data_IF_332349879926
#
_entry.id   IF_332349879926
#
_cell.length_a   1.000
_cell.length_b   1.000
_cell.length_c   1.000
_cell.angle_alpha   90.00
_cell.angle_beta   90.00
_cell.angle_gamma   90.00
#
_symmetry.space_group_name_H-M   'P 1'
#
loop_
_entity.id
_entity.type
_entity.pdbx_description
1 polymer ?
#
# COMPACT_ATOMS: atom_id res chain seq x y z
N UNK A 1 -19.73 -11.55 -4.77
CA UNK A 1 -18.79 -10.92 -4.78
C UNK A 1 -19.93 -9.52 -5.82
N UNK A 2 -19.26 -8.09 -5.26
CA UNK A 2 -19.97 -7.57 -6.26
C UNK A 2 -19.12 -6.90 -7.34
N UNK A 3 -19.72 -7.32 -8.34
CA UNK A 3 -18.79 -6.45 -9.76
C UNK A 3 -18.31 -5.16 -9.25
N UNK A 4 -17.24 -4.84 -10.13
CA UNK A 4 -16.58 -3.71 -10.16
C UNK A 4 -17.38 -2.41 -10.32
N UNK A 5 -17.07 -1.21 -9.18
CA UNK A 5 -17.39 0.37 -9.28
C UNK A 5 -16.03 0.95 -10.31
N UNK A 6 -16.50 2.35 -10.09
CA UNK A 6 -15.92 3.58 -10.52
C UNK A 6 -15.89 4.15 -9.50
N UNK A 7 -14.31 4.54 -8.82
CA UNK A 7 -13.96 5.50 -7.57
C UNK A 7 -13.54 6.80 -8.53
N UNK A 8 -14.22 8.10 -8.07
CA UNK A 8 -13.23 9.01 -7.77
C UNK A 8 -12.86 9.61 -6.53
N UNK A 9 -12.11 10.50 -6.23
CA UNK A 9 -11.46 11.58 -5.20
C UNK A 9 -10.99 12.63 -5.45
N UNK A 10 -11.63 13.74 -4.95
CA UNK A 10 -10.39 15.07 -4.93
C UNK A 10 -9.55 14.97 -4.06
N UNK A 11 -8.31 15.39 -4.93
CA UNK A 11 -7.20 15.58 -4.18
C UNK A 11 -6.37 16.35 -4.87
N UNK A 12 -5.18 17.26 -4.08
CA UNK A 12 -4.22 17.43 -4.28
C UNK A 12 -3.49 17.15 -5.61
N UNK A 13 -3.58 17.97 -6.92
CA UNK A 13 -2.12 17.06 -7.60
C UNK A 13 -1.02 16.84 -6.63
N UNK A 14 -0.23 16.38 -6.95
CA UNK A 14 1.24 15.76 -6.94
C UNK A 14 2.28 16.13 -8.05
N UNK A 15 3.56 16.57 -7.98
CA UNK A 15 4.13 16.34 -8.89
C UNK A 15 5.58 15.43 -8.28
N UNK A 16 5.73 14.69 -9.56
CA UNK A 16 6.51 13.31 -9.42
C UNK A 16 7.51 13.16 -10.59
N UNK A 17 8.53 12.67 -10.23
CA UNK A 17 9.32 12.83 -11.56
C UNK A 17 11.32 12.88 -11.61
N UNK A 18 12.18 13.27 -12.29
CA UNK A 18 13.35 13.76 -12.11
C UNK A 18 13.81 14.78 -12.48
N UNK A 19 14.00 15.85 -11.40
CA UNK A 19 14.28 17.29 -12.00
C UNK A 19 15.29 17.25 -11.80
N UNK A 20 16.59 17.56 -12.82
CA UNK A 20 17.81 18.06 -12.61
C UNK A 20 18.49 17.02 -12.04
N UNK A 21 18.12 15.76 -12.13
CA UNK A 21 18.68 14.45 -11.61
C UNK A 21 18.82 14.00 -10.06
N UNK A 22 17.78 15.04 -9.94
CA UNK A 22 17.11 15.07 -8.45
C UNK A 22 15.62 14.23 -8.21
N UNK A 23 15.24 13.23 -7.81
CA UNK A 23 14.05 12.65 -7.80
C UNK A 23 12.78 13.86 -6.67
N UNK A 24 11.79 14.16 -7.37
CA UNK A 24 11.48 14.87 -6.84
C UNK A 24 9.89 14.20 -6.20
N UNK A 25 8.96 14.67 -5.15
CA UNK A 25 8.06 14.49 -4.99
C UNK A 25 7.18 15.55 -4.26
N UNK A 26 6.23 16.33 -4.35
CA UNK A 26 5.81 17.37 -3.98
C UNK A 26 3.87 17.79 -4.22
N UNK A 27 3.42 17.64 -3.25
CA UNK A 27 2.02 18.27 -3.23
C UNK A 27 1.74 19.53 -3.87
N UNK A 28 1.41 19.74 -4.86
CA UNK A 28 0.62 21.13 -5.77
C UNK A 28 -0.47 21.90 -4.74
N UNK A 29 -0.63 22.50 -4.76
CA UNK A 29 -1.98 23.18 -4.15
C UNK A 29 -2.84 23.62 -4.87
N UNK A 30 -3.45 22.86 -6.30
CA UNK A 30 -4.18 22.15 -7.38
C UNK A 30 -4.78 21.29 -7.37
N UNK A 31 -6.62 21.47 -6.90
CA UNK A 31 -6.86 19.74 -6.12
C UNK A 31 -7.69 19.62 -7.99
N UNK A 32 -7.46 18.32 -7.96
CA UNK A 32 -7.56 17.93 -9.17
C UNK A 32 -8.25 16.44 -8.85
N UNK A 33 -9.88 16.06 -9.75
CA UNK A 33 -10.41 14.64 -9.61
C UNK A 33 -9.78 13.60 -10.32
N UNK A 34 -9.26 12.47 -8.88
CA UNK A 34 -8.66 11.65 -9.70
C UNK A 34 -9.95 10.17 -9.93
N UNK A 35 -9.94 9.87 -11.19
CA UNK A 35 -10.87 8.64 -11.48
C UNK A 35 -10.20 7.25 -12.02
N UNK A 36 -10.70 6.20 -11.23
CA UNK A 36 -10.37 5.24 -11.06
C UNK A 36 -11.53 4.07 -11.33
N UNK A 37 -11.14 3.00 -12.38
CA UNK A 37 -12.17 1.74 -12.72
C UNK A 37 -11.94 0.73 -12.07
N UNK A 38 -12.36 -0.47 -12.50
CA UNK A 38 -11.93 -1.63 -11.76
C UNK A 38 -12.11 -1.62 -10.50
N UNK A 39 -13.13 -0.88 -9.71
CA UNK A 39 -12.71 -0.47 -8.02
C UNK A 39 -13.48 -2.01 -7.47
N UNK A 40 -13.39 -2.11 -6.32
CA UNK A 40 -13.94 -2.82 -4.96
C UNK A 40 -14.23 -2.04 -4.12
N UNK A 41 -15.31 -2.14 -3.02
CA UNK A 41 -15.65 -1.78 -1.70
C UNK A 41 -15.32 -2.65 -0.78
N UNK A 42 -14.91 -2.13 0.29
CA UNK A 42 -15.29 -2.59 1.48
C UNK A 42 -15.51 -1.75 2.69
N UNK A 43 -16.03 -2.06 3.65
CA UNK A 43 -16.33 -1.14 4.88
C UNK A 43 -15.89 -1.89 6.41
N UNK A 44 -15.38 -1.09 7.55
CA UNK A 44 -15.51 -1.48 8.42
C UNK A 44 -15.65 -0.51 9.43
N UNK A 45 -16.55 -0.60 10.48
CA UNK A 45 -16.87 0.24 11.51
C UNK A 45 -15.38 0.63 12.16
N UNK A 46 -15.25 1.74 12.31
CA UNK A 46 -13.58 1.84 13.09
C UNK A 46 -13.94 2.70 14.44
N UNK A 47 -15.27 3.52 14.76
CA UNK A 47 -15.77 3.65 16.06
C UNK A 47 -17.01 3.62 15.49
N UNK A 48 -18.39 4.13 16.68
CA UNK A 48 -19.40 4.27 16.89
C UNK A 48 -20.10 5.56 15.84
N UNK A 49 -19.09 6.27 15.49
CA UNK A 49 -19.20 7.31 14.65
C UNK A 49 -18.76 7.21 13.53
N UNK A 50 -17.99 6.33 13.12
CA UNK A 50 -17.06 6.76 12.25
C UNK A 50 -17.08 4.99 11.36
N UNK A 51 -16.74 5.49 10.06
CA UNK A 51 -16.24 3.86 9.21
C UNK A 51 -15.16 4.03 8.42
N UNK A 52 -14.13 3.34 8.32
CA UNK A 52 -13.28 3.62 7.38
C UNK A 52 -13.74 2.61 5.79
N UNK A 53 -13.41 3.51 4.69
CA UNK A 53 -13.83 2.76 3.49
C UNK A 53 -12.43 2.59 2.92
N UNK A 54 -12.24 1.13 2.49
CA UNK A 54 -11.59 0.62 1.67
C UNK A 54 -11.86 0.65 0.19
N UNK A 55 -10.64 1.16 -0.54
CA UNK A 55 -10.90 0.79 -1.81
C UNK A 55 -9.78 0.31 -2.72
N UNK A 56 -10.20 -1.20 -3.40
CA UNK A 56 -9.06 -1.73 -4.50
C UNK A 56 -9.64 -1.61 -5.32
N UNK A 57 -8.42 -1.72 -6.20
CA UNK A 57 -8.12 -1.79 -8.09
C UNK A 57 -7.01 -2.81 -8.21
N UNK A 58 -7.26 -3.91 -8.77
CA UNK A 58 -6.41 -4.74 -9.43
C UNK A 58 -6.15 -4.68 -10.83
N UNK A 59 -4.87 -4.93 -11.49
CA UNK A 59 -5.24 -5.01 -13.17
C UNK A 59 -3.75 -5.85 -13.12
N UNK A 60 -4.05 -6.92 -14.20
CA UNK A 60 -2.71 -7.79 -14.84
C UNK A 60 -1.80 -7.34 -15.33
N UNK A 61 -0.69 -7.60 -15.51
CA UNK A 61 0.46 -7.05 -16.22
C UNK A 61 1.50 -8.26 -16.67
N UNK A 62 2.12 -8.37 -17.60
CA UNK A 62 3.28 -9.18 -17.54
C UNK A 62 4.65 -8.91 -16.97
N UNK A 63 5.39 -9.64 -15.63
CA UNK A 63 6.45 -9.42 -15.32
C UNK A 63 7.52 -9.50 -15.72
N UNK A 64 8.35 -8.58 -16.22
CA UNK A 64 9.59 -9.25 -16.98
C UNK A 64 10.64 -9.99 -15.81
N UNK A 65 10.73 -9.42 -14.12
CA UNK A 65 11.35 -9.84 -13.26
C UNK A 65 10.80 -11.51 -13.38
N UNK A 66 9.27 -11.90 -13.12
CA UNK A 66 9.02 -13.01 -12.87
C UNK A 66 8.79 -14.03 -13.49
N UNK A 67 8.96 -13.15 -15.29
CA UNK A 67 8.94 -14.34 -16.29
C UNK A 67 7.09 -14.77 -16.43
N UNK A 68 6.29 -13.87 -15.94
CA UNK A 68 5.12 -14.38 -15.62
C UNK A 68 4.08 -13.32 -15.68
N UNK A 69 3.02 -13.23 -16.25
CA UNK A 69 1.29 -12.85 -15.66
C UNK A 69 1.74 -12.63 -14.07
N UNK A 70 1.22 -11.25 -13.55
CA UNK A 70 1.49 -10.87 -12.30
C UNK A 70 0.12 -9.71 -12.04
N UNK A 71 -0.81 -9.80 -11.03
CA UNK A 71 -2.01 -9.01 -10.64
C UNK A 71 -1.00 -8.27 -9.42
N UNK A 72 -0.78 -6.48 -10.33
CA UNK A 72 -0.62 -5.37 -9.74
C UNK A 72 -2.06 -4.99 -8.64
N UNK A 73 -1.93 -5.12 -6.93
CA UNK A 73 -2.93 -4.63 -6.56
C UNK A 73 -2.82 -3.55 -5.61
N UNK A 74 -3.96 -2.25 -5.62
CA UNK A 74 -4.01 -0.91 -5.21
C UNK A 74 -4.63 -0.99 -4.20
N UNK A 75 -4.29 -0.36 -3.06
CA UNK A 75 -5.67 0.11 -1.84
C UNK A 75 -5.25 1.75 -1.47
N UNK A 76 -6.58 2.21 -1.35
CA UNK A 76 -7.08 3.63 -1.13
C UNK A 76 -7.81 3.73 0.51
N UNK A 77 -7.28 3.86 1.83
CA UNK A 77 -8.43 3.66 2.76
C UNK A 77 -8.73 5.49 3.07
N UNK A 78 -10.14 5.64 4.06
CA UNK A 78 -10.02 6.46 4.30
C UNK A 78 -11.25 6.72 5.03
N UNK A 79 -11.56 7.38 5.74
CA UNK A 79 -12.41 7.59 6.87
C UNK A 79 -13.47 8.53 6.54
N UNK A 80 -14.98 7.67 6.99
CA UNK A 80 -16.23 8.61 6.94
C UNK A 80 -16.88 8.99 8.13
N UNK A 81 -17.33 10.19 8.46
CA UNK A 81 -17.71 10.26 9.80
C UNK A 81 -18.93 10.99 9.69
N UNK A 82 -19.27 11.72 8.40
CA UNK A 82 -20.61 11.99 7.88
C UNK A 82 -21.92 11.20 7.04
N UNK A 83 -23.07 11.63 7.47
CA UNK A 83 -24.07 10.50 6.55
C UNK A 83 -23.70 10.60 5.44
N UNK A 84 -23.76 8.77 4.86
CA UNK A 84 -23.73 8.29 3.70
C UNK A 84 -25.25 9.08 3.03
N UNK A 85 -24.63 9.50 1.77
CA UNK A 85 -26.09 9.87 1.02
C UNK A 85 -26.06 8.73 0.00
N UNK A 86 -27.54 9.35 -0.36
CA UNK A 86 -28.30 8.55 -1.04
C UNK A 86 -27.87 8.38 -2.39
N UNK A 87 -27.61 7.40 -3.20
CA UNK A 87 -27.76 7.27 -4.37
C UNK A 87 -28.12 7.93 -5.48
N UNK A 88 -27.73 8.87 -6.28
CA UNK A 88 -28.63 9.25 -7.11
C UNK A 88 -27.93 9.23 -8.66
N UNK A 89 -28.68 9.98 -9.55
CA UNK A 89 -28.13 10.04 -10.53
C UNK A 89 -27.67 11.94 -11.33
N UNK A 90 -26.51 11.30 -11.63
CA UNK A 90 -25.88 13.01 -11.99
C UNK A 90 -25.33 13.03 -12.99
N UNK A 91 -25.41 14.54 -14.16
CA UNK A 91 -24.53 13.95 -15.62
C UNK A 91 -23.27 14.10 -15.08
N UNK A 92 -22.04 13.03 -15.77
CA UNK A 92 -20.75 13.51 -15.55
C UNK A 92 -20.04 13.48 -16.94
N UNK A 93 -18.54 13.77 -16.92
CA UNK A 93 -17.69 13.54 -17.95
C UNK A 93 -16.99 12.07 -18.01
N UNK A 94 -16.82 11.31 -18.81
CA UNK A 94 -16.31 10.63 -19.56
C UNK A 94 -15.08 10.77 -19.22
N UNK A 95 -13.97 10.14 -18.23
CA UNK A 95 -12.77 10.11 -17.68
C UNK A 95 -11.75 9.76 -18.51
N UNK A 96 -10.61 10.55 -18.74
CA UNK A 96 -9.63 10.07 -20.00
C UNK A 96 -9.02 8.91 -19.47
N UNK A 97 -8.49 7.91 -20.26
CA UNK A 97 -7.90 6.85 -20.20
C UNK A 97 -6.75 7.11 -18.87
N UNK A 98 -6.47 7.01 -17.92
CA UNK A 98 -5.70 6.70 -16.84
C UNK A 98 -5.83 8.66 -16.67
N UNK A 99 -5.24 8.80 -15.10
CA UNK A 99 -5.04 10.23 -14.64
C UNK A 99 -3.67 10.92 -15.27
N UNK A 100 -3.81 11.57 -16.43
CA UNK A 100 -2.42 11.66 -17.01
C UNK A 100 -2.16 13.74 -16.71
N UNK A 101 -1.71 13.56 -16.95
CA UNK A 101 -1.44 15.74 -17.11
C UNK A 101 -2.32 16.41 -18.09
N UNK A 102 -3.54 17.40 -17.87
CA UNK A 102 -3.94 17.88 -19.15
C UNK A 102 -5.21 17.06 -19.45
N UNK A 103 -5.96 16.36 -18.36
CA UNK A 103 -6.85 15.49 -18.23
C UNK A 103 -8.08 16.39 -19.52
N UNK A 104 -8.34 15.90 -21.05
CA UNK A 104 -9.56 15.86 -21.48
C UNK A 104 -10.44 14.98 -21.39
N UNK A 105 -11.42 15.81 -20.87
CA UNK A 105 -12.50 14.93 -20.73
C UNK A 105 -13.97 14.61 -22.14
N UNK A 106 -14.01 13.75 -21.77
CA UNK A 106 -15.24 12.70 -22.90
C UNK A 106 -16.43 13.43 -22.67
N UNK A 107 -17.38 12.53 -23.71
CA UNK A 107 -18.73 13.48 -23.61
C UNK A 107 -19.01 13.01 -22.14
N UNK A 108 -20.33 14.36 -22.08
CA UNK A 108 -21.01 13.78 -20.52
C UNK A 108 -22.17 12.72 -20.97
N UNK A 109 -22.21 11.72 -20.00
CA UNK A 109 -23.22 11.18 -19.86
C UNK A 109 -23.72 10.47 -18.20
N UNK A 110 -25.06 10.42 -17.91
CA UNK A 110 -25.94 9.91 -16.84
C UNK A 110 -24.52 8.96 -15.62
N UNK A 111 -24.51 9.26 -14.93
CA UNK A 111 -23.91 8.26 -14.04
C UNK A 111 -24.81 7.91 -12.61
N UNK A 112 -25.09 7.00 -12.26
CA UNK A 112 -25.07 7.13 -10.78
C UNK A 112 -24.28 6.48 -9.59
N UNK A 113 -24.75 7.49 -8.44
CA UNK A 113 -23.32 7.93 -7.83
C UNK A 113 -23.57 7.97 -6.16
N UNK A 114 -22.80 7.61 -5.06
CA UNK A 114 -22.79 8.11 -3.44
C UNK A 114 -21.64 8.83 -3.61
N UNK A 115 -22.30 9.73 -3.01
CA UNK A 115 -20.85 10.93 -2.53
C UNK A 115 -21.51 10.85 -0.69
N UNK A 116 -19.37 10.99 -1.00
CA UNK A 116 -19.00 10.31 0.72
C UNK A 116 -18.03 11.87 1.21
N UNK A 117 -18.13 11.97 2.50
CA UNK A 117 -17.05 13.04 3.03
C UNK A 117 -17.42 14.45 2.50
N UNK A 118 -18.29 15.06 2.82
CA UNK A 118 -18.39 16.35 2.04
C UNK A 118 -18.18 16.44 0.53
N UNK A 119 -18.43 15.32 -0.15
CA UNK A 119 -18.00 15.14 -1.42
C UNK A 119 -16.66 15.09 -1.85
N UNK A 120 -15.73 14.85 -1.44
CA UNK A 120 -14.47 14.53 -1.50
C UNK A 120 -13.98 13.05 -2.24
N UNK A 121 -14.59 12.32 -2.19
CA UNK A 121 -14.76 11.02 -2.25
C UNK A 121 -16.52 10.37 -3.14
N UNK A 122 -16.63 9.72 -4.61
CA UNK A 122 -17.32 9.00 -5.48
C UNK A 122 -17.31 7.90 -5.74
N UNK A 123 -18.66 6.87 -4.92
CA UNK A 123 -18.34 5.74 -5.59
C UNK A 123 -19.83 5.87 -6.50
N UNK A 124 -18.92 5.14 -8.06
CA UNK A 124 -19.78 5.59 -9.07
C UNK A 124 -20.05 4.30 -10.56
N UNK A 125 -21.11 4.29 -11.02
CA UNK A 125 -21.19 3.45 -11.96
C UNK A 125 -21.69 4.06 -13.32
N UNK A 126 -21.71 4.10 -14.89
CA UNK A 126 -22.33 4.40 -15.79
C UNK A 126 -23.64 3.92 -15.02
N UNK A 127 -25.16 4.97 -15.65
CA UNK A 127 -26.50 4.56 -15.99
C UNK A 127 -26.75 3.18 -17.36
N UNK A 128 -27.80 2.61 -16.99
CA UNK A 128 -28.25 1.70 -17.88
C UNK A 128 -29.60 2.02 -18.44
N UNK A 129 -29.74 2.14 -19.61
CA UNK A 129 -30.78 2.73 -20.28
C UNK A 129 -31.51 1.22 -19.30
N UNK A 130 -32.79 1.67 -19.41
CA UNK A 130 -34.07 0.56 -19.30
C UNK A 130 -33.70 -0.19 -17.89
N UNK A 131 -32.93 0.42 -16.87
CA UNK A 131 -32.70 0.09 -15.76
C UNK A 131 -32.39 0.98 -14.17
N UNK A 132 -33.04 0.50 -13.86
CA UNK A 132 -33.12 1.65 -12.57
C UNK A 132 -31.99 1.42 -11.51
N UNK A 133 -31.81 2.61 -10.39
CA UNK A 133 -30.40 2.68 -9.94
C UNK A 133 -30.43 1.62 -8.80
N UNK A 134 -31.73 1.55 -8.10
CA UNK A 134 -31.66 0.14 -7.17
C UNK A 134 -31.50 -1.03 -7.74
N UNK A 135 -31.04 -1.42 -9.18
CA UNK A 135 -30.60 -2.87 -9.65
C UNK A 135 -29.09 -2.86 -9.53
N UNK A 136 -28.32 -1.01 -9.46
CA UNK A 136 -27.12 -1.05 -9.76
C UNK A 136 -25.76 -1.77 -8.29
N UNK A 137 -24.80 -1.76 -8.81
CA UNK A 137 -23.69 -2.13 -7.57
C UNK A 137 -23.62 -1.07 -6.76
N UNK A 138 -23.29 -0.13 -7.14
CA UNK A 138 -23.56 1.50 -6.79
C UNK A 138 -24.74 1.46 -5.77
N UNK A 139 -26.12 0.88 -5.68
CA UNK A 139 -26.74 0.61 -4.98
C UNK A 139 -26.79 -0.03 -3.59
N UNK A 140 -26.25 -1.27 -4.10
CA UNK A 140 -25.65 -2.90 -3.32
C UNK A 140 -24.88 -1.86 -2.86
N UNK A 141 -23.73 -1.39 -2.88
CA UNK A 141 -22.89 -0.75 -2.16
C UNK A 141 -22.93 0.50 -1.02
N UNK A 142 -23.90 1.12 -1.35
CA UNK A 142 -24.76 2.17 -0.60
C UNK A 142 -25.79 1.43 0.46
N UNK A 143 -26.08 0.04 0.48
CA UNK A 143 -26.53 -0.54 1.09
C UNK A 143 -25.70 -1.84 1.93
N UNK A 144 -24.43 -1.35 1.88
CA UNK A 144 -23.49 -2.21 2.66
C UNK A 144 -22.59 -1.23 3.60
N UNK A 145 -22.99 -0.41 2.83
CA UNK A 145 -22.04 1.13 3.60
C UNK A 145 -23.15 1.65 4.56
N UNK A 146 -24.56 1.76 4.43
CA UNK A 146 -25.59 1.94 5.34
C UNK A 146 -25.35 0.88 6.62
N UNK A 147 -25.83 -0.46 6.64
CA UNK A 147 -25.88 -1.34 7.25
C UNK A 147 -24.70 -1.30 8.41
N UNK A 148 -23.49 -1.58 8.07
CA UNK A 148 -22.25 -0.94 8.57
C UNK A 148 -21.97 0.20 9.15
N UNK A 149 -22.55 1.29 8.96
CA UNK A 149 -22.27 3.02 9.54
C UNK A 149 -23.64 2.19 11.00
N UNK A 150 -24.78 1.97 10.99
CA UNK A 150 -25.24 1.35 11.89
C UNK A 150 -25.11 0.29 12.78
N UNK A 151 -23.87 -0.12 12.15
CA UNK A 151 -23.83 -1.44 13.23
C UNK A 151 -23.01 -0.84 14.54
N UNK A 152 -23.08 -1.86 15.69
CA UNK A 152 -22.75 -1.79 16.81
C UNK A 152 -20.97 -1.83 16.95
N UNK A 153 -20.16 -0.85 17.14
CA UNK A 153 -18.67 -1.06 16.75
C UNK A 153 -18.67 -2.29 17.55
N UNK A 154 -17.57 -3.12 17.20
CA UNK A 154 -16.80 -4.06 17.67
C UNK A 154 -15.27 -4.01 17.22
N UNK A 155 -14.46 -4.07 18.59
CA UNK A 155 -12.66 -3.74 18.52
C UNK A 155 -12.34 -5.04 17.51
N UNK A 156 -12.19 -5.05 16.09
CA UNK A 156 -11.80 -5.62 15.22
C UNK A 156 -10.94 -5.05 14.72
N UNK A 157 -9.59 -6.20 15.21
CA UNK A 157 -8.62 -5.66 14.50
C UNK A 157 -8.09 -6.64 13.06
N UNK A 158 -8.85 -7.24 12.46
CA UNK A 158 -9.36 -7.30 10.92
C UNK A 158 -10.29 -5.99 10.29
N UNK A 159 -9.57 -4.84 10.07
CA UNK A 159 -9.97 -3.88 9.41
C UNK A 159 -10.10 -4.52 7.43
N UNK A 160 -8.89 -5.01 7.08
CA UNK A 160 -9.52 -5.40 5.82
C UNK A 160 -10.19 -6.88 5.36
N UNK A 161 -11.33 -7.13 5.20
CA UNK A 161 -12.09 -8.60 4.99
C UNK A 161 -11.64 -8.23 3.00
N UNK A 162 -10.54 -9.15 3.34
CA UNK A 162 -9.84 -9.64 1.72
C UNK A 162 -10.40 -11.12 1.29
N UNK A 163 -10.92 -11.46 0.48
CA UNK A 163 -11.29 -13.32 -0.12
C UNK A 163 -9.39 -12.83 -0.54
N UNK A 164 -8.66 -13.85 -0.24
CA UNK A 164 -7.37 -14.16 -0.18
C UNK A 164 -7.00 -15.39 -0.05
N UNK A 165 -6.35 -16.24 -0.46
CA UNK A 165 -5.77 -18.09 -0.37
C UNK A 165 -5.38 -17.83 0.92
N UNK A 166 -5.97 -18.98 1.66
CA UNK A 166 -5.62 -19.22 3.22
C UNK A 166 -4.14 -19.48 3.40
N UNK A 167 -3.59 -18.80 4.08
CA UNK A 167 -2.03 -19.18 4.63
C UNK A 167 -1.88 -19.46 6.07
N UNK A 168 -1.57 -20.77 6.60
CA UNK A 168 -1.44 -20.88 7.99
C UNK A 168 -0.58 -20.48 8.91
N UNK A 169 0.86 -19.64 7.62
CA UNK A 169 2.23 -18.99 8.30
C UNK A 169 1.62 -17.53 8.68
N UNK A 170 2.71 -17.29 9.43
CA UNK A 170 2.68 -16.24 9.54
C UNK A 170 3.64 -15.17 9.10
N UNK A 171 2.91 -14.95 7.74
CA UNK A 171 3.12 -13.65 6.42
C UNK A 171 2.80 -12.32 6.57
N UNK A 172 4.02 -11.19 5.99
CA UNK A 172 3.27 -9.82 6.71
C UNK A 172 3.10 -9.06 4.83
N UNK A 173 1.38 -8.62 5.51
CA UNK A 173 1.36 -8.01 3.54
C UNK A 173 1.89 -6.77 4.04
N UNK A 174 2.89 -6.10 2.95
CA UNK A 174 3.59 -4.51 2.77
C UNK A 174 2.96 -3.94 1.69
N UNK A 175 2.47 -3.00 2.47
CA UNK A 175 1.84 -1.18 1.78
C UNK A 175 2.75 -0.07 1.74
N UNK A 176 3.11 -0.03 0.22
CA UNK A 176 4.06 1.20 -0.31
C UNK A 176 3.43 2.24 -1.21
N UNK A 177 3.48 3.58 -0.70
CA UNK A 177 2.68 4.76 -1.48
C UNK A 177 3.16 3.93 -2.97
N UNK A 178 2.27 4.35 -4.04
CA UNK A 178 2.15 3.69 -5.51
C UNK A 178 2.60 5.08 -6.10
N UNK A 179 3.97 5.07 -6.65
CA UNK A 179 4.42 6.13 -6.86
C UNK A 179 5.80 5.20 -7.93
N UNK A 180 5.19 5.09 -8.93
CA UNK A 180 5.86 4.79 -10.41
C UNK A 180 7.48 5.21 -10.79
N UNK A 181 7.40 6.43 -11.12
CA UNK A 181 8.04 6.83 -11.44
C UNK A 181 9.32 6.96 -10.51
N UNK A 182 9.23 6.40 -9.27
CA UNK A 182 10.26 6.24 -8.70
C UNK A 182 11.06 4.83 -9.01
N UNK A 183 10.95 4.20 -9.15
CA UNK A 183 11.08 2.21 -9.78
C UNK A 183 11.71 2.04 -8.47
N UNK A 184 11.16 2.65 -7.04
CA UNK A 184 11.34 1.55 -5.71
C UNK A 184 10.47 1.16 -5.35
N UNK A 185 10.48 -0.14 -6.21
CA UNK A 185 9.81 -1.66 -6.16
C UNK A 185 9.87 -2.53 -5.33
N UNK A 186 9.74 -2.85 -4.08
CA UNK A 186 9.24 -4.44 -3.57
C UNK A 186 9.40 -5.22 -4.64
N UNK A 187 10.48 -6.11 -4.70
CA UNK A 187 10.65 -7.16 -5.43
C UNK A 187 10.51 -8.47 -4.93
N UNK A 188 11.01 -8.76 -3.72
CA UNK A 188 11.30 -10.01 -2.80
C UNK A 188 10.80 -9.99 -1.32
N UNK A 189 10.05 -11.15 -0.61
CA UNK A 189 9.77 -10.72 0.38
C UNK A 189 10.23 -12.45 1.03
N UNK A 190 11.14 -12.03 1.95
CA UNK A 190 11.49 -13.67 2.27
C UNK A 190 11.51 -13.18 3.85
N UNK A 191 10.63 -14.44 4.61
CA UNK A 191 10.14 -14.71 5.70
C UNK A 191 10.92 -15.66 6.17
N UNK A 192 11.87 -15.57 7.24
CA UNK A 192 12.88 -16.40 7.68
C UNK A 192 12.41 -16.55 9.59
N UNK A 193 12.10 -17.65 9.62
CA UNK A 193 11.81 -18.58 11.24
C UNK A 193 12.88 -18.18 12.13
N UNK A 194 13.32 -17.18 13.11
CA UNK A 194 14.65 -17.26 13.91
C UNK A 194 14.24 -18.03 14.67
N UNK A 195 12.80 -18.31 15.52
CA UNK A 195 12.57 -19.48 16.70
C UNK A 195 10.55 -19.53 16.39
N UNK A 196 10.31 -19.87 17.78
CA UNK A 196 8.76 -20.61 17.45
C UNK A 196 7.57 -19.00 17.88
N UNK A 197 8.74 -17.83 18.39
CA UNK A 197 8.15 -16.80 18.82
C UNK A 197 8.82 -15.28 17.80
N UNK A 198 9.80 -15.73 17.02
CA UNK A 198 9.71 -14.54 16.23
C UNK A 198 10.15 -14.88 14.40
N UNK A 199 10.11 -13.99 13.87
CA UNK A 199 10.19 -14.22 12.33
C UNK A 199 11.15 -12.67 12.13
N UNK A 200 12.12 -13.29 10.99
CA UNK A 200 12.86 -12.50 10.46
C UNK A 200 12.31 -11.68 9.01
N UNK A 201 11.98 -10.45 8.90
CA UNK A 201 11.21 -10.31 7.54
C UNK A 201 12.31 -9.14 7.06
N UNK A 202 12.78 -10.14 5.85
CA UNK A 202 13.80 -9.08 4.79
C UNK A 202 13.26 -8.74 3.43
N UNK A 203 13.18 -7.66 3.47
CA UNK A 203 12.43 -7.31 2.11
C UNK A 203 13.39 -6.76 0.82
N UNK A 204 13.33 -7.06 0.09
CA UNK A 204 14.45 -6.90 -1.08
C UNK A 204 13.82 -5.77 -2.01
N UNK A 205 14.51 -4.54 -2.67
CA UNK A 205 13.98 -3.40 -2.95
C UNK A 205 15.00 -3.70 -4.32
N UNK A 206 14.03 -3.43 -5.50
CA UNK A 206 14.48 -2.92 -6.90
C UNK A 206 15.39 -1.45 -7.27
N UNK A 207 15.28 -0.52 -5.80
CA UNK A 207 16.42 0.21 -5.96
C UNK A 207 16.26 1.15 -4.65
N UNK A 208 17.14 1.39 -3.77
CA UNK A 208 17.01 3.04 -2.70
C UNK A 208 17.33 3.97 -3.47
N UNK A 209 16.20 5.04 -3.28
CA UNK A 209 16.65 6.47 -4.21
C UNK A 209 16.70 7.64 -3.06
N UNK A 210 17.46 8.08 -2.39
CA UNK A 210 17.57 9.65 -1.65
C UNK A 210 17.69 10.43 -2.70
N UNK A 211 16.82 11.40 -2.14
CA UNK A 211 16.11 12.58 -2.92
C UNK A 211 16.77 13.60 -2.67
N UNK A 212 17.23 13.71 -1.05
CA UNK A 212 18.41 15.19 -0.18
C UNK A 212 19.47 15.10 -0.75
N UNK A 213 20.01 13.37 -0.49
CA UNK A 213 21.23 12.98 -1.09
C UNK A 213 21.58 12.35 -2.73
N UNK A 214 21.15 12.86 -3.27
CA UNK A 214 21.45 12.65 -4.87
C UNK A 214 22.61 12.25 -5.49
N UNK A 215 23.72 12.97 -4.75
CA UNK A 215 24.91 12.84 -5.49
C UNK A 215 25.61 11.70 -4.47
N UNK A 216 25.03 11.48 -3.42
CA UNK A 216 25.73 9.98 -2.92
C UNK A 216 25.16 8.32 -3.38
N UNK A 217 23.93 8.35 -4.17
CA UNK A 217 23.34 7.64 -4.46
C UNK A 217 24.17 6.64 -5.56
N UNK A 218 25.20 6.95 -6.31
CA UNK A 218 25.97 6.77 -7.42
C UNK A 218 27.09 5.49 -6.19
N UNK A 219 27.35 6.82 -5.04
CA UNK A 219 28.50 6.30 -4.05
C UNK A 219 28.11 4.94 -3.32
N UNK A 220 26.31 5.05 -2.82
CA UNK A 220 26.14 3.56 -2.08
C UNK A 220 26.21 2.90 -2.63
N UNK A 221 25.62 2.82 -4.22
CA UNK A 221 25.42 1.77 -5.04
C UNK A 221 26.63 1.04 -6.03
N UNK A 222 27.49 2.07 -5.31
CA UNK A 222 29.28 1.34 -5.94
C UNK A 222 29.83 1.02 -4.61
N UNK A 223 29.46 0.93 -3.27
CA UNK A 223 30.09 0.72 -1.76
C UNK A 223 29.18 -1.03 -1.85
N UNK A 224 27.59 -0.91 -2.56
CA UNK A 224 27.05 -1.93 -2.07
C UNK A 224 27.41 -3.40 -3.45
N UNK A 225 27.49 -3.06 -4.16
CA UNK A 225 28.29 -3.32 -5.35
C UNK A 225 29.32 -4.17 -5.51
N UNK A 226 30.14 -3.05 -4.53
CA UNK A 226 31.86 -3.65 -4.22
C UNK A 226 31.66 -5.15 -2.87
N UNK A 227 30.79 -4.37 -1.86
CA UNK A 227 30.90 -4.61 -0.28
C UNK A 227 30.06 -5.96 -0.20
N UNK A 228 28.89 -6.14 -1.01
CA UNK A 228 28.25 -7.30 -0.64
C UNK A 228 27.46 -7.65 -2.20
N UNK A 229 28.34 -7.70 -3.47
CA UNK A 229 27.86 -7.99 -4.77
C UNK A 229 26.57 -7.14 -5.47
N UNK A 230 25.67 -6.59 -4.73
CA UNK A 230 24.18 -6.20 -5.21
C UNK A 230 23.93 -4.59 -5.25
N UNK A 231 23.37 -4.30 -6.15
CA UNK A 231 22.86 -2.68 -6.34
C UNK A 231 21.58 -2.59 -5.89
N UNK A 232 20.48 -4.06 -5.57
CA UNK A 232 19.25 -3.86 -4.79
C UNK A 232 19.42 -3.50 -3.52
N UNK A 233 18.64 -2.56 -3.07
CA UNK A 233 18.31 -2.38 -1.18
C UNK A 233 17.63 -4.09 -0.53
N UNK A 234 18.06 -3.67 0.54
CA UNK A 234 17.58 -4.78 1.43
C UNK A 234 17.53 -4.30 3.21
N UNK A 235 16.14 -4.56 3.59
CA UNK A 235 15.69 -3.93 4.94
C UNK A 235 14.90 -4.72 5.15
N UNK A 236 15.56 -5.17 6.59
CA UNK A 236 15.19 -5.76 7.98
C UNK A 236 14.51 -5.57 8.45
N UNK A 237 13.12 -6.12 9.34
CA UNK A 237 12.38 -6.14 10.10
C UNK A 237 11.95 -7.71 10.77
N UNK A 238 11.44 -7.87 12.24
CA UNK A 238 11.06 -8.77 13.18
C UNK A 238 9.19 -8.43 13.26
N UNK A 239 9.23 -9.77 13.66
CA UNK A 239 7.65 -9.94 13.46
C UNK A 239 7.43 -10.97 14.93
N UNK A 240 7.38 -10.05 16.19
CA UNK A 240 7.09 -11.33 17.58
C UNK A 240 5.42 -11.42 17.91
N UNK A 241 5.73 -12.65 18.60
CA UNK A 241 4.21 -13.52 18.90
C UNK A 241 4.33 -14.13 20.49
N UNK A 242 4.11 -13.95 21.18
CA UNK A 242 3.75 -14.50 22.47
C UNK A 242 3.11 -15.85 22.36
N UNK A 243 1.81 -15.67 21.77
CA UNK A 243 0.97 -16.83 20.94
C UNK A 243 1.17 -17.11 19.89
N UNK A 244 -0.59 -17.81 19.06
CA UNK A 244 -0.05 -17.57 17.62
C UNK A 244 -0.84 -16.65 16.73
N UNK A 245 -0.58 -15.52 17.27
CA UNK A 245 -1.05 -14.80 16.92
C UNK A 245 -0.15 -13.32 16.66
N UNK A 246 0.65 -12.81 15.43
CA UNK A 246 1.51 -11.61 16.13
C UNK A 246 1.26 -10.52 16.70
N UNK A 247 2.00 -9.88 17.62
CA UNK A 247 1.44 -9.41 18.39
C UNK A 247 2.49 -7.61 18.02
N UNK A 248 3.75 -7.92 17.86
CA UNK A 248 4.57 -6.82 17.63
C UNK A 248 5.64 -6.79 16.58
N UNK A 249 6.55 -5.40 16.29
CA UNK A 249 7.22 -5.61 15.29
C UNK A 249 8.41 -4.86 16.43
N UNK A 250 9.73 -5.44 15.27
CA UNK A 250 10.66 -4.52 15.72
C UNK A 250 11.50 -3.91 14.72
N UNK A 251 11.57 -2.64 14.33
CA UNK A 251 12.57 -1.80 13.19
C UNK A 251 13.53 -1.27 13.55
N UNK A 252 14.28 -2.23 13.77
CA UNK A 252 15.63 -1.65 14.28
C UNK A 252 16.76 -0.83 13.46
N UNK A 253 16.54 0.46 13.09
CA UNK A 253 17.42 1.24 12.45
C UNK A 253 16.46 2.13 11.32
N UNK A 254 15.36 1.09 10.89
CA UNK A 254 14.26 1.35 9.79
C UNK A 254 12.72 2.02 10.13
N UNK A 255 12.73 2.34 11.47
CA UNK A 255 11.27 2.66 12.36
C UNK A 255 11.16 4.08 11.02
N UNK A 256 9.77 4.19 10.67
CA UNK A 256 9.51 5.71 10.04
C UNK A 256 8.67 6.86 10.79
N UNK A 257 8.90 6.59 11.97
CA UNK A 257 7.98 6.91 12.92
C UNK A 257 6.72 7.59 12.18
N UNK A 258 6.57 9.37 12.34
CA UNK A 258 5.60 10.36 11.72
C UNK A 258 6.21 10.72 10.14
N UNK A 259 7.01 10.19 10.03
CA UNK A 259 8.24 10.56 8.60
C UNK A 259 6.90 10.28 7.45
N UNK A 260 7.21 10.62 5.81
CA UNK A 260 5.93 10.32 5.37
C UNK A 260 6.99 10.22 4.03
N UNK A 261 6.86 10.13 2.91
CA UNK A 261 7.35 9.92 1.43
C UNK A 261 8.58 11.17 1.07
N UNK A 262 7.99 12.18 1.94
CA UNK A 262 9.00 13.47 1.64
C UNK A 262 9.72 13.30 2.34
N UNK A 263 10.43 12.59 3.05
CA UNK A 263 11.86 12.01 3.71
C UNK A 263 12.38 10.98 2.78
N UNK A 264 14.15 10.81 3.40
CA UNK A 264 15.05 10.13 2.53
C UNK A 264 16.03 10.02 3.36
N UNK A 265 16.21 10.16 4.69
CA UNK A 265 16.99 9.57 5.95
C UNK A 265 16.41 9.21 6.95
N UNK A 266 15.61 8.48 7.05
CA UNK A 266 14.78 8.10 8.05
C UNK A 266 15.03 6.70 8.68
N UNK A 267 16.29 6.77 9.69
CA UNK A 267 16.72 5.68 10.78
C UNK A 267 16.32 6.01 12.01
N UNK A 268 15.19 6.08 12.49
CA UNK A 268 14.59 5.80 13.85
C UNK A 268 14.93 4.40 14.32
N UNK A 269 14.51 4.53 15.77
CA UNK A 269 14.67 2.70 16.25
C UNK A 269 16.46 2.27 15.92
N UNK A 270 17.12 3.08 16.08
CA UNK A 270 18.43 2.37 16.62
C UNK A 270 18.92 1.78 17.51
N UNK A 271 19.34 0.75 17.44
CA UNK A 271 19.86 -0.58 18.81
C UNK A 271 20.70 1.01 19.94
N UNK A 272 20.03 0.47 21.24
CA UNK A 272 20.88 1.35 22.15
C UNK A 272 22.14 0.85 22.45
N UNK A 273 22.74 0.93 23.20
CA UNK A 273 24.08 0.47 23.78
C UNK A 273 24.09 -1.15 24.02
N UNK A 274 23.07 -1.75 24.35
CA UNK A 274 22.62 -2.81 24.54
C UNK A 274 22.28 -3.46 23.71
N UNK A 275 22.05 -3.13 22.51
CA UNK A 275 21.68 -3.68 21.44
C UNK A 275 20.03 -3.62 21.28
N UNK A 276 19.57 -3.20 22.49
CA UNK A 276 17.77 -3.05 21.98
C UNK A 276 16.80 -2.13 21.19
N UNK A 277 15.97 -2.95 20.48
CA UNK A 277 15.45 -2.03 19.69
C UNK A 277 13.57 -1.99 20.09
N UNK A 278 13.32 -0.81 20.34
CA UNK A 278 11.91 -0.72 20.60
C UNK A 278 10.98 -1.67 20.19
N UNK A 279 9.74 -2.04 20.82
CA UNK A 279 8.57 -3.27 20.52
C UNK A 279 7.21 -1.69 19.44
N UNK A 280 6.71 -2.01 18.80
CA UNK A 280 5.90 -1.55 18.47
C UNK A 280 4.69 -2.43 18.42
N UNK A 281 3.09 -2.30 18.55
CA UNK A 281 2.02 -3.33 18.57
C UNK A 281 1.54 -3.44 17.07
N UNK A 282 1.52 -4.57 16.46
CA UNK A 282 0.80 -4.82 15.16
C UNK A 282 -0.65 -4.06 15.34
N UNK A 283 -0.96 -2.80 14.61
CA UNK A 283 -1.99 -1.98 14.61
C UNK A 283 -3.52 -2.69 13.83
N UNK A 284 -2.50 -3.20 12.68
CA UNK A 284 -3.70 -4.17 11.31
C UNK A 284 -3.28 -5.04 10.77
N UNK A 285 -4.68 -5.72 10.61
CA UNK A 285 -4.43 -7.60 10.05
C UNK A 285 -4.61 -7.52 8.59
N UNK A 286 -4.22 -8.61 7.71
CA UNK A 286 -4.68 -8.54 6.72
C UNK A 286 -5.87 -9.99 6.25
N UNK A 287 -6.79 -9.41 6.02
CA UNK A 287 -7.97 -10.96 6.00
C UNK A 287 -7.94 -11.78 7.14
N UNK A 288 -6.95 -12.22 8.08
CA UNK A 288 -6.82 -12.64 9.45
C UNK A 288 -5.80 -12.43 10.30
N UNK A 289 -6.19 -12.44 11.05
CA UNK A 289 -5.01 -12.24 12.66
C UNK A 289 -3.44 -12.75 12.13
N UNK A 290 -3.27 -13.62 11.33
CA UNK A 290 -1.64 -14.22 10.97
C UNK A 290 -1.15 -12.93 10.06
N UNK A 291 -1.65 -12.28 9.77
CA UNK A 291 -0.69 -11.80 8.36
C UNK A 291 -0.63 -10.12 8.74
N UNK A 292 0.16 -9.63 9.70
CA UNK A 292 0.09 -8.41 9.92
C UNK A 292 0.69 -7.51 8.82
N UNK A 293 0.06 -6.18 9.01
CA UNK A 293 -0.12 -5.35 7.56
C UNK A 293 1.06 -4.25 8.34
N UNK A 294 2.34 -4.20 7.06
CA UNK A 294 3.48 -3.04 7.70
C UNK A 294 3.33 -2.28 6.48
N UNK A 295 3.76 -0.66 6.77
CA UNK A 295 3.63 0.23 5.41
C UNK A 295 4.99 0.66 5.57
N UNK A 296 5.52 0.66 4.06
CA UNK A 296 6.85 1.08 3.72
C UNK A 296 6.49 2.95 3.98
N UNK A 297 6.96 3.75 4.28
CA UNK A 297 6.48 5.19 4.49
C UNK A 297 7.00 6.22 3.65
N UNK A 298 8.54 5.87 3.62
CA UNK A 298 9.51 6.64 3.58
C UNK A 298 10.12 6.45 1.86
N UNK A 299 10.91 7.48 1.06
CA UNK A 299 11.96 7.13 0.23
C UNK A 299 12.98 6.10 0.34
N UNK A 300 13.59 6.21 1.08
CA UNK A 300 14.56 5.03 1.73
C UNK A 300 14.05 3.66 2.67
N UNK A 301 13.12 3.84 2.25
CA UNK A 301 12.20 2.15 2.57
C UNK A 301 11.94 2.00 4.13
N UNK A 302 12.13 3.20 5.18
CA UNK A 302 11.65 3.15 6.56
C UNK A 302 10.46 2.82 6.45
N UNK A 303 9.96 1.83 7.77
CA UNK A 303 8.68 1.37 7.97
C UNK A 303 7.86 1.45 9.17
N UNK A 304 6.62 1.38 9.27
CA UNK A 304 6.07 1.62 10.77
C UNK A 304 4.74 0.66 10.62
N UNK A 305 4.10 0.13 11.51
CA UNK A 305 2.98 -0.64 11.83
C UNK A 305 1.91 0.40 11.12
N UNK A 306 1.59 1.72 10.93
CA UNK A 306 0.95 2.70 10.31
C UNK A 306 1.03 3.30 9.06
N UNK A 307 -0.02 3.71 8.38
CA UNK A 307 0.03 4.37 7.15
C UNK A 307 0.35 6.57 7.58
N UNK A 308 1.77 6.85 6.87
CA UNK A 308 1.73 8.48 7.07
C UNK A 308 1.57 8.77 5.66
N UNK A 309 1.07 8.32 4.63
CA UNK A 309 0.57 8.79 3.39
C UNK A 309 -0.69 8.22 3.07
N UNK A 310 -1.52 8.57 3.86
CA UNK A 310 -2.96 8.66 3.95
C UNK A 310 -3.61 8.91 2.51
N UNK A 311 -3.18 9.82 2.03
CA UNK A 311 -4.03 10.42 0.76
C UNK A 311 -3.34 9.66 -0.70
N UNK A 312 -2.08 9.15 -0.67
CA UNK A 312 -1.68 8.25 -1.84
C UNK A 312 -2.54 6.85 -1.93
N UNK A 313 -2.43 6.30 -2.99
CA UNK A 313 -2.81 4.82 -3.39
C UNK A 313 -1.44 3.98 -2.62
N UNK A 314 -1.55 3.17 -2.45
CA UNK A 314 -0.64 2.10 -1.86
C UNK A 314 -0.43 0.73 -2.76
N UNK A 315 0.58 -0.05 -3.34
CA UNK A 315 1.08 -0.73 -4.00
C UNK A 315 0.56 -1.71 -2.62
N UNK A 316 -0.23 -3.20 -3.00
CA UNK A 316 -0.35 -4.06 -1.60
C UNK A 316 0.21 -5.38 -2.19
N UNK A 317 0.80 -5.82 -1.40
CA UNK A 317 1.89 -6.63 -1.79
C UNK A 317 1.93 -7.87 -0.59
N UNK A 318 1.09 -8.97 -1.18
CA UNK A 318 0.53 -10.34 -0.53
C UNK A 318 1.89 -11.17 -0.82
N UNK A 319 2.70 -11.73 -0.36
CA UNK A 319 3.25 -12.48 -0.63
C UNK A 319 2.98 -13.72 -0.78
N UNK A 320 2.04 -14.84 -0.28
CA UNK A 320 1.82 -16.07 -0.49
C UNK A 320 0.66 -16.25 -1.42
N UNK A 321 0.31 -14.65 -2.26
CA UNK A 321 -0.43 -15.06 -3.78
C UNK A 321 0.30 -15.61 -4.75
N UNK A 322 -0.16 -16.72 -5.82
CA UNK A 322 0.29 -17.36 -6.54
C UNK A 322 0.75 -15.99 -7.94
N UNK A 323 -0.38 -15.15 -7.96
CA UNK A 323 -0.41 -13.78 -8.87
C UNK A 323 0.68 -12.64 -8.72
N UNK A 324 1.08 -13.32 -6.83
CA UNK A 324 2.09 -11.90 -6.37
C UNK A 324 2.86 -11.21 -7.72
N UNK A 325 3.46 -9.48 -8.16
CA UNK A 325 4.21 -9.39 -8.48
C UNK A 325 5.72 -9.81 -7.68
N UNK A 326 5.67 -10.04 -6.51
CA UNK A 326 7.02 -10.62 -5.91
C UNK A 326 7.13 -11.87 -5.60
N UNK A 327 8.78 -11.92 -5.64
CA UNK A 327 9.09 -13.13 -5.11
C UNK A 327 8.76 -13.34 -3.63
N UNK A 328 8.54 -14.50 -3.04
CA UNK A 328 8.69 -15.25 -1.56
C UNK A 328 10.01 -15.78 -1.91
N UNK A 329 10.07 -16.02 -0.60
CA UNK A 329 11.26 -16.94 -0.21
C UNK A 329 11.54 -17.02 1.75
N UNK A 330 12.12 -17.52 1.86
CA UNK A 330 12.66 -17.70 3.44
C UNK A 330 14.07 -18.08 4.27
N UNK A 331 14.89 -17.48 3.15
CA UNK A 331 16.35 -17.47 3.11
C UNK A 331 15.91 -16.42 4.78
N UNK A 332 17.26 -16.40 5.54
CA UNK A 332 17.87 -14.86 6.61
C UNK A 332 18.11 -13.89 5.56
N UNK A 333 18.59 -12.37 6.35
CA UNK A 333 19.06 -11.85 5.43
C UNK A 333 20.63 -12.01 5.38
N UNK A 334 20.39 -12.74 6.25
CA UNK A 334 22.44 -13.43 5.92
C UNK A 334 22.46 -14.42 4.48
N UNK A 335 21.76 -15.26 4.66
CA UNK A 335 21.76 -15.96 3.22
C UNK A 335 21.17 -15.09 2.11
N UNK A 336 20.15 -14.17 1.86
CA UNK A 336 20.42 -13.40 1.24
C UNK A 336 21.65 -12.57 0.21
N UNK A 337 22.14 -11.89 1.17
CA UNK A 337 23.99 -11.30 1.32
C UNK A 337 24.42 -12.05 0.71
N UNK A 338 24.74 -13.52 1.27
CA UNK A 338 25.62 -14.44 0.86
C UNK A 338 25.21 -14.91 -0.72
N UNK A 339 24.20 -14.64 -1.17
CA UNK A 339 23.86 -15.40 -2.26
C UNK A 339 24.23 -14.44 -3.56
N UNK A 340 24.57 -12.91 -2.97
CA UNK A 340 25.18 -12.24 -3.70
C UNK A 340 26.51 -12.40 -4.18
N UNK A 341 27.37 -12.19 -5.37
CA UNK A 341 28.86 -12.31 -5.03
C UNK A 341 29.67 -11.56 -5.32
N UNK A 342 29.89 -10.99 -3.58
CA UNK A 342 30.85 -9.35 -3.80
C UNK A 342 32.04 -9.55 -4.56
N UNK A 343 32.45 -8.33 -5.16
CA UNK A 343 33.56 -7.91 -5.96
C UNK A 343 34.79 -7.85 -4.98
N UNK A 344 34.79 -7.57 -3.88
CA UNK A 344 36.32 -7.98 -2.87
C UNK A 344 35.59 -8.51 -1.80
N UNK A 345 36.62 -9.56 -1.40
CA UNK A 345 36.59 -10.73 0.07
C UNK A 345 36.95 -9.63 0.85
N UNK A 346 36.80 -9.44 2.16
CA UNK A 346 37.50 -9.18 3.63
C UNK A 346 37.36 -10.71 4.18
N UNK A 347 38.94 -11.46 3.67
CA UNK A 347 39.41 -12.46 4.64
C UNK A 347 39.17 -12.02 6.31
#
# INVERSE_FOLDING_TARGET
MVESVWFSHKEYRYEEGLKENQKIFRWTEQPEMWDWDNCTISVVKISNEKVKIIVRSSHTVSSEYKKSSVKLRYILGFDVVNTIGEPHTEDYHEPPPGNVKGKVYGSTRPRWVIKLENENYFIWQWAEDGKAIENSNVYKIYLILKKEQESIFSDKPEIFDVPTQDDDRVIPAVYQPALDSWKNFVREIHCHKINEKELEVSILFNNEELREHALLNPIYRWVRSLLYGRTLDLETFRVLWNNAIPENFRFGGIYSGQNDIQKDDIHEDKPDISGNVPLHHVKYYFAKAKHPIVFINTSNHAMAEFDTNKRLWKWEYVAWEKDSPIIYGTKSRKEIDNSFKPKIKFW
#
